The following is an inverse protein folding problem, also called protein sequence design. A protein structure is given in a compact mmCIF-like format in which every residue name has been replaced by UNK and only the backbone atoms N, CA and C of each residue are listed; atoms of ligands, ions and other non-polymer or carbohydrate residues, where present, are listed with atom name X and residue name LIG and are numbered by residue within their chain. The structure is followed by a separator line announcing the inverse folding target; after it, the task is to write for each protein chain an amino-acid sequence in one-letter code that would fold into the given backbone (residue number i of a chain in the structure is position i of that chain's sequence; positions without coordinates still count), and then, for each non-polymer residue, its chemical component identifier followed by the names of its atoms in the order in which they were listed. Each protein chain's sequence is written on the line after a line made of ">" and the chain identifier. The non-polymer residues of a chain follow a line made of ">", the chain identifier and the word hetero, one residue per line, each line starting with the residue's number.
data_IF_233242035378
#
_entry.id   IF_233242035378
#
_cell.length_a   1.000
_cell.length_b   1.000
_cell.length_c   1.000
_cell.angle_alpha   90.00
_cell.angle_beta   90.00
_cell.angle_gamma   90.00
#
_symmetry.space_group_name_H-M   'P 1'
#
loop_
_entity.id
_entity.type
_entity.pdbx_description
1 polymer ?
#
# COMPACT_ATOMS: atom_id res chain seq x y z
N UNK A 1 -15.30 38.90 -18.75
CA UNK A 1 -15.59 37.23 -18.60
C UNK A 1 -14.95 36.55 -20.05
N UNK A 2 -15.13 37.56 -21.38
CA UNK A 2 -13.65 36.91 -22.39
C UNK A 2 -12.60 36.75 -22.44
N UNK A 3 -11.88 37.89 -21.07
CA UNK A 3 -10.57 37.74 -21.03
C UNK A 3 -10.09 36.63 -19.83
N UNK A 4 -10.82 35.91 -19.27
CA UNK A 4 -10.66 35.04 -18.72
C UNK A 4 -10.39 33.67 -18.83
N UNK A 5 -11.64 32.92 -19.85
CA UNK A 5 -11.60 32.32 -21.24
C UNK A 5 -10.34 32.23 -22.21
N UNK A 6 -10.08 33.51 -22.36
CA UNK A 6 -8.95 33.38 -23.48
C UNK A 6 -7.50 33.04 -22.35
N UNK A 7 -7.19 33.70 -21.28
CA UNK A 7 -6.25 32.96 -20.52
C UNK A 7 -6.26 31.45 -20.50
N UNK A 8 -7.55 30.47 -19.80
CA UNK A 8 -7.29 29.32 -19.92
C UNK A 8 -7.47 28.65 -21.29
N UNK A 9 -7.80 28.95 -22.21
CA UNK A 9 -7.46 28.35 -23.55
C UNK A 9 -6.05 28.87 -23.62
N UNK A 10 -5.28 29.74 -23.46
CA UNK A 10 -3.93 29.81 -23.94
C UNK A 10 -3.59 28.90 -22.57
N UNK A 11 -3.19 28.94 -21.46
CA UNK A 11 -2.61 27.89 -20.85
C UNK A 11 -3.12 26.97 -20.84
N UNK A 12 -4.48 26.08 -21.46
CA UNK A 12 -4.64 24.45 -22.05
C UNK A 12 -3.83 24.25 -23.19
N UNK A 13 -3.58 25.33 -23.89
CA UNK A 13 -2.61 25.00 -25.21
C UNK A 13 -1.05 24.99 -24.89
N UNK A 14 -0.57 25.90 -24.14
CA UNK A 14 0.42 25.90 -23.87
C UNK A 14 0.73 24.41 -23.00
N UNK A 15 -0.28 24.19 -22.04
CA UNK A 15 0.01 22.73 -21.37
C UNK A 15 0.31 21.59 -22.75
N UNK A 16 -0.52 21.69 -23.41
CA UNK A 16 -0.95 20.59 -24.31
C UNK A 16 0.36 20.64 -24.95
N UNK A 17 0.99 21.33 -25.83
CA UNK A 17 2.29 21.40 -26.36
C UNK A 17 3.17 21.16 -25.17
N UNK A 18 3.19 21.19 -24.32
CA UNK A 18 4.62 19.92 -23.65
C UNK A 18 4.79 18.73 -24.05
N UNK A 19 5.45 18.22 -23.50
CA UNK A 19 5.83 16.43 -23.54
C UNK A 19 4.59 15.78 -21.90
N UNK A 20 4.18 14.91 -22.34
CA UNK A 20 3.70 14.30 -21.72
C UNK A 20 4.79 13.62 -20.79
N UNK A 21 4.94 13.55 -19.29
CA UNK A 21 5.53 12.72 -18.57
C UNK A 21 5.57 11.11 -18.50
N UNK A 22 4.27 10.56 -19.10
CA UNK A 22 3.15 9.79 -19.26
C UNK A 22 3.26 9.08 -20.66
N UNK A 23 3.07 8.02 -20.69
CA UNK A 23 2.96 7.15 -21.88
C UNK A 23 1.85 6.57 -22.06
N UNK A 24 0.63 6.98 -21.81
CA UNK A 24 -0.78 6.58 -21.40
C UNK A 24 -1.17 5.84 -22.20
N UNK A 25 -2.08 4.07 -21.20
CA UNK A 25 -2.40 3.47 -22.06
C UNK A 25 -4.40 3.75 -21.40
N UNK A 26 -5.05 3.01 -22.68
CA UNK A 26 -6.78 3.02 -21.82
C UNK A 26 -6.91 1.93 -21.21
N UNK A 27 -7.15 1.82 -20.18
CA UNK A 27 -7.97 0.94 -19.37
C UNK A 27 -9.37 1.18 -19.33
N UNK A 28 -10.15 -0.19 -19.16
CA UNK A 28 -11.89 0.05 -18.78
C UNK A 28 -11.98 -0.87 -17.98
N UNK A 29 -12.25 0.25 -16.68
CA UNK A 29 -12.79 -0.88 -15.11
C UNK A 29 -14.14 -1.31 -15.31
N UNK A 30 -13.90 -2.08 -14.23
CA UNK A 30 -15.07 -3.29 -14.18
C UNK A 30 -16.04 -2.22 -13.90
N UNK A 31 -17.93 -2.63 -14.18
CA UNK A 31 -18.40 -1.77 -13.45
C UNK A 31 -17.98 -2.41 -11.75
N UNK A 32 -18.48 -0.76 -10.60
CA UNK A 32 -18.55 -0.58 -9.96
C UNK A 32 -19.43 -1.07 -8.84
N UNK A 33 -18.38 -2.36 -8.30
CA UNK A 33 -19.95 -2.97 -7.50
C UNK A 33 -20.54 -2.34 -6.21
N UNK A 34 -21.90 -2.50 -6.03
CA UNK A 34 -22.32 -1.83 -4.99
C UNK A 34 -22.06 -2.56 -3.53
N UNK A 35 -22.29 -1.07 -2.81
CA UNK A 35 -21.73 -1.08 -1.09
C UNK A 35 -22.75 -1.98 -0.79
N UNK A 36 -23.28 -2.96 -0.55
CA UNK A 36 -24.70 -3.94 0.22
C UNK A 36 -24.04 -4.85 0.68
N UNK A 37 -24.81 -5.26 1.46
CA UNK A 37 -24.39 -6.96 2.51
C UNK A 37 -23.22 -6.12 3.04
N UNK A 38 -22.25 -7.69 3.06
CA UNK A 38 -20.99 -7.15 3.94
C UNK A 38 -19.88 -5.60 3.55
N UNK A 39 -20.71 -5.18 2.46
CA UNK A 39 -19.58 -4.13 1.87
C UNK A 39 -20.86 -2.71 2.07
N UNK A 40 -21.99 -2.99 2.95
CA UNK A 40 -22.93 -1.67 3.57
C UNK A 40 -22.30 -1.14 4.44
N UNK A 41 -22.67 0.43 4.48
CA UNK A 41 -21.62 1.73 4.49
C UNK A 41 -21.83 1.47 6.60
N UNK A 42 -20.43 1.38 7.13
CA UNK A 42 -20.77 1.56 8.30
C UNK A 42 -20.21 2.78 9.13
N UNK A 43 -20.11 2.67 10.47
CA UNK A 43 -19.22 3.59 11.70
C UNK A 43 -18.46 2.99 12.46
N UNK A 44 -17.77 1.39 12.10
CA UNK A 44 -17.41 0.75 12.79
C UNK A 44 -16.22 1.35 13.60
N UNK A 45 -15.39 2.24 12.35
CA UNK A 45 -14.01 2.44 12.73
C UNK A 45 -13.75 3.98 13.55
N UNK A 46 -14.99 4.57 13.28
CA UNK A 46 -15.11 5.49 14.72
C UNK A 46 -14.82 5.14 16.00
N UNK A 47 -15.02 3.66 16.74
CA UNK A 47 -14.64 3.37 17.95
C UNK A 47 -12.91 3.00 17.90
N UNK A 48 -12.18 3.28 16.81
CA UNK A 48 -10.63 2.94 16.92
C UNK A 48 -10.48 4.24 17.85
N UNK A 49 -9.23 3.61 18.85
CA UNK A 49 -8.10 4.92 19.78
C UNK A 49 -7.48 4.91 18.99
N UNK A 50 -6.85 6.47 19.18
CA UNK A 50 -6.26 7.15 18.56
C UNK A 50 -4.60 7.50 19.37
N UNK A 51 -3.80 6.81 18.92
CA UNK A 51 -2.24 6.68 19.35
C UNK A 51 -1.56 7.78 18.60
N UNK A 52 -0.71 8.14 19.32
CA UNK A 52 0.79 9.01 18.53
C UNK A 52 0.04 10.37 18.13
N UNK A 53 -1.13 10.79 18.44
CA UNK A 53 -1.38 11.91 17.33
C UNK A 53 -0.88 13.25 17.80
N UNK A 54 -0.29 13.93 16.72
CA UNK A 54 1.11 14.72 16.50
C UNK A 54 1.91 14.43 16.17
N UNK A 55 2.29 12.97 17.16
CA UNK A 55 3.43 12.56 17.45
C UNK A 55 4.51 11.66 16.16
N UNK A 56 3.42 11.96 15.40
CA UNK A 56 3.97 10.70 14.09
C UNK A 56 3.19 11.28 12.73
N UNK A 57 3.87 11.20 11.30
CA UNK A 57 3.76 11.69 10.78
C UNK A 57 3.89 11.09 8.83
N UNK A 58 2.47 10.43 8.91
CA UNK A 58 1.96 9.42 7.42
C UNK A 58 2.53 8.09 7.86
N UNK A 59 2.74 7.76 9.63
CA UNK A 59 2.68 6.46 9.40
C UNK A 59 2.29 4.93 8.75
N UNK A 60 2.63 5.04 7.04
CA UNK A 60 1.85 3.90 6.05
C UNK A 60 1.92 2.78 6.48
N UNK A 61 2.82 2.38 6.91
CA UNK A 61 2.88 0.40 7.91
C UNK A 61 2.80 0.99 9.40
N UNK A 62 2.39 0.05 9.84
CA UNK A 62 2.32 -0.19 11.27
C UNK A 62 2.62 -1.60 11.47
N UNK A 63 3.71 -1.72 12.45
CA UNK A 63 3.99 -2.90 12.83
C UNK A 63 4.27 -3.17 14.42
N UNK A 64 3.89 -4.21 15.26
CA UNK A 64 4.22 -4.61 16.69
C UNK A 64 4.81 -5.63 16.84
N UNK A 65 5.87 -5.18 17.54
CA UNK A 65 6.65 -6.52 17.86
C UNK A 65 6.38 -7.46 19.19
N UNK A 66 7.28 -8.03 19.61
CA UNK A 66 6.91 -9.32 20.11
C UNK A 66 6.84 -8.71 21.96
N UNK A 67 7.23 -7.44 21.85
CA UNK A 67 6.93 -6.86 23.52
C UNK A 67 5.78 -5.59 23.34
N UNK A 68 5.32 -5.97 22.43
CA UNK A 68 3.23 -4.54 22.56
C UNK A 68 4.49 -3.89 21.53
N UNK A 69 5.54 -2.96 21.39
CA UNK A 69 6.07 -1.80 21.22
C UNK A 69 5.37 -1.89 19.75
N UNK A 70 4.66 -0.69 19.31
CA UNK A 70 3.92 -0.17 17.99
C UNK A 70 5.16 0.48 17.18
N UNK A 71 5.72 0.29 16.05
CA UNK A 71 6.42 1.40 15.20
C UNK A 71 5.39 1.57 14.37
N UNK A 72 5.72 3.05 13.65
CA UNK A 72 5.08 3.56 12.82
C UNK A 72 6.27 4.53 11.89
N UNK A 73 6.32 4.46 10.43
CA UNK A 73 6.86 4.90 9.34
C UNK A 73 6.83 5.77 8.86
N UNK A 74 7.72 7.54 9.21
CA UNK A 74 7.28 8.48 8.77
C UNK A 74 7.85 9.22 7.17
N UNK A 75 6.87 10.26 7.09
CA UNK A 75 7.32 11.28 6.34
C UNK A 75 8.56 11.19 5.81
N UNK A 76 9.30 11.91 6.76
CA UNK A 76 10.77 12.33 6.78
C UNK A 76 11.71 10.86 6.99
N UNK A 77 11.34 9.95 6.69
CA UNK A 77 12.38 8.83 6.88
C UNK A 77 12.71 8.19 8.20
N UNK A 78 12.14 8.36 9.58
CA UNK A 78 12.02 8.14 10.47
C UNK A 78 10.83 6.88 10.86
N UNK A 79 11.87 5.35 11.96
CA UNK A 79 10.99 5.04 12.53
C UNK A 79 10.32 5.36 13.97
N UNK A 80 9.44 5.77 14.49
CA UNK A 80 8.77 6.40 15.62
C UNK A 80 7.93 5.03 16.15
N UNK A 81 8.04 5.05 18.02
CA UNK A 81 7.30 3.75 18.76
C UNK A 81 7.23 3.96 19.48
N UNK A 82 6.09 3.50 20.19
CA UNK A 82 5.27 3.53 21.25
C UNK A 82 5.51 2.77 22.28
N UNK A 83 6.05 2.85 23.23
CA UNK A 83 6.44 1.56 24.05
C UNK A 83 5.35 1.08 25.02
N UNK A 84 5.33 0.17 25.54
CA UNK A 84 4.02 -0.07 26.27
C UNK A 84 3.87 0.67 27.89
N UNK A 85 4.78 1.26 28.07
CA UNK A 85 4.55 2.30 29.73
C UNK A 85 3.88 4.08 28.87
N UNK A 86 3.33 3.99 27.71
CA UNK A 86 2.80 5.12 26.84
C UNK A 86 3.73 5.76 26.11
N UNK A 87 5.13 5.79 26.32
CA UNK A 87 6.74 6.66 25.67
C UNK A 87 6.36 6.66 24.45
N UNK A 88 6.31 7.68 23.83
CA UNK A 88 6.56 7.73 22.52
C UNK A 88 8.60 7.88 22.22
N UNK A 89 9.35 7.20 21.49
CA UNK A 89 10.43 7.36 20.90
C UNK A 89 10.75 7.70 19.39
N UNK A 90 11.80 8.86 19.07
CA UNK A 90 12.38 7.78 17.46
C UNK A 90 13.32 6.44 17.88
N UNK A 91 12.77 5.74 17.05
CA UNK A 91 13.98 4.30 17.14
C UNK A 91 14.55 4.39 16.18
N UNK A 92 14.73 4.89 15.15
CA UNK A 92 15.88 4.89 14.23
C UNK A 92 15.41 6.31 12.94
N UNK A 93 16.30 6.97 12.30
CA UNK A 93 16.24 8.05 11.57
C UNK A 93 17.52 7.65 10.52
N UNK A 94 16.87 8.88 9.45
CA UNK A 94 18.36 8.97 8.17
C UNK A 94 17.56 7.59 7.22
N UNK A 95 16.21 7.61 7.07
CA UNK A 95 15.65 5.99 6.34
C UNK A 95 15.30 7.17 5.02
N UNK A 96 14.96 6.87 3.65
CA UNK A 96 14.19 7.30 2.80
C UNK A 96 12.81 7.49 3.22
N UNK A 97 11.88 6.52 2.79
CA UNK A 97 10.18 6.50 3.28
C UNK A 97 9.94 4.99 3.16
N UNK A 98 10.22 4.98 4.94
CA UNK A 98 9.30 3.38 5.02
C UNK A 98 7.96 3.31 4.87
N UNK A 99 7.92 2.50 4.20
CA UNK A 99 6.61 1.71 3.20
C UNK A 99 5.83 0.35 4.00
N UNK A 100 6.62 -0.23 4.22
CA UNK A 100 6.61 -1.76 4.85
C UNK A 100 7.42 -2.16 5.91
N UNK A 101 6.66 -2.94 7.12
CA UNK A 101 7.24 -2.77 7.92
C UNK A 101 6.96 -4.29 8.46
N UNK A 102 7.76 -5.48 8.99
CA UNK A 102 7.93 -6.75 9.68
C UNK A 102 8.88 -6.75 10.66
N UNK A 103 8.26 -7.58 11.21
CA UNK A 103 9.49 -8.07 11.93
C UNK A 103 10.02 -9.29 12.20
N UNK A 104 11.17 -9.52 11.71
CA UNK A 104 11.80 -11.14 11.77
C UNK A 104 11.37 -11.96 13.01
N UNK A 105 11.43 -13.09 12.63
CA UNK A 105 11.84 -14.12 14.25
C UNK A 105 13.10 -13.79 14.85
N UNK A 106 13.98 -12.98 14.54
CA UNK A 106 14.97 -12.56 15.36
C UNK A 106 15.13 -11.16 16.38
N UNK A 107 13.80 -10.76 15.77
CA UNK A 107 12.95 -9.21 16.01
C UNK A 107 13.97 -7.94 15.74
N UNK A 108 14.31 -8.12 14.55
CA UNK A 108 15.35 -7.39 13.34
C UNK A 108 13.93 -6.91 12.77
N UNK A 109 13.32 -5.21 12.49
CA UNK A 109 12.45 -5.14 12.18
C UNK A 109 13.06 -4.78 10.06
N UNK A 110 12.48 -5.72 9.45
CA UNK A 110 12.32 -5.74 7.92
C UNK A 110 11.49 -4.27 7.56
N UNK A 111 12.04 -3.71 6.63
CA UNK A 111 11.22 -2.26 5.99
C UNK A 111 11.79 -2.57 4.78
N UNK A 112 10.43 -2.18 3.95
CA UNK A 112 10.35 -1.62 2.79
C UNK A 112 10.60 -0.06 2.78
N UNK A 113 11.75 0.71 1.78
CA UNK A 113 12.09 1.37 1.87
C UNK A 113 12.15 2.46 0.45
N UNK A 114 11.12 3.15 0.33
CA UNK A 114 10.70 3.79 -1.54
C UNK A 114 12.08 4.00 -1.77
N UNK A 115 13.12 4.63 -1.19
CA UNK A 115 14.09 4.93 -2.24
C UNK A 115 15.62 4.56 -1.46
N UNK A 116 15.29 3.39 -0.64
CA UNK A 116 16.90 3.07 0.10
C UNK A 116 16.68 1.26 -0.01
N UNK A 117 15.32 0.59 -0.96
CA UNK A 117 14.92 -0.63 -1.01
C UNK A 117 14.38 -1.40 0.24
N UNK A 118 15.46 -2.85 -0.45
CA UNK A 118 14.95 -3.87 1.45
C UNK A 118 16.13 -3.32 2.56
N UNK A 119 15.65 -3.04 3.62
CA UNK A 119 16.40 -2.83 4.82
C UNK A 119 16.14 -3.91 6.01
N UNK A 120 17.36 -4.13 6.82
CA UNK A 120 17.04 -4.44 7.96
C UNK A 120 16.88 -3.40 9.16
N UNK A 121 16.76 -3.70 10.22
CA UNK A 121 17.19 -2.81 11.24
C UNK A 121 17.17 -3.57 12.73
N UNK A 122 18.03 -3.93 12.92
CA UNK A 122 18.05 -4.51 14.69
C UNK A 122 17.59 -3.57 15.60
N UNK A 123 17.51 -4.50 16.80
CA UNK A 123 17.11 -3.70 17.98
C UNK A 123 18.02 -2.77 18.83
N UNK A 124 19.31 -2.39 18.44
CA UNK A 124 19.63 -1.26 18.38
C UNK A 124 19.92 -0.10 17.40
N UNK A 125 18.32 -0.42 16.40
CA UNK A 125 18.88 0.69 15.84
C UNK A 125 19.92 0.69 14.40
N UNK A 126 20.14 -0.17 14.02
CA UNK A 126 21.44 -0.29 13.29
C UNK A 126 20.92 -0.98 11.99
N UNK A 127 20.65 0.22 10.99
CA UNK A 127 20.23 -0.01 9.40
C UNK A 127 21.77 -0.73 8.56
N UNK A 128 20.96 -1.64 8.10
CA UNK A 128 21.57 -2.67 6.89
C UNK A 128 20.62 -2.58 5.51
N UNK A 129 21.16 -2.64 4.72
CA UNK A 129 20.85 -2.81 3.10
C UNK A 129 20.89 -4.02 2.66
N UNK A 130 19.62 -4.70 2.48
CA UNK A 130 19.47 -6.16 1.84
C UNK A 130 19.63 -6.37 0.58
N UNK A 131 18.57 -5.32 -0.27
CA UNK A 131 18.37 -5.40 -1.74
C UNK A 131 18.42 -4.16 -2.10
N UNK A 132 19.08 -3.38 -3.48
CA UNK A 132 18.37 -2.63 -3.89
C UNK A 132 18.13 -2.48 -5.58
N UNK A 133 18.34 -3.81 -6.15
CA UNK A 133 17.76 -4.14 -7.60
C UNK A 133 17.63 -5.42 -7.99
N UNK A 134 16.80 -5.86 -8.71
CA UNK A 134 16.71 -7.38 -9.31
C UNK A 134 17.16 -7.34 -10.70
N UNK A 135 17.75 -8.07 -11.31
CA UNK A 135 17.46 -9.12 -12.82
C UNK A 135 18.67 -7.55 -13.51
N UNK A 136 19.31 -6.65 -12.91
CA UNK A 136 19.81 -5.26 -12.74
C UNK A 136 19.29 -4.33 -13.32
N UNK A 137 17.76 -4.08 -13.00
CA UNK A 137 16.71 -3.35 -12.72
C UNK A 137 16.44 -2.84 -11.14
N UNK A 138 17.24 -1.64 -10.92
CA UNK A 138 16.85 -1.05 -9.36
C UNK A 138 15.81 -0.91 -9.04
N UNK A 139 15.07 -1.22 -7.91
CA UNK A 139 14.05 -0.74 -7.44
C UNK A 139 13.51 0.90 -7.66
N UNK A 140 12.46 1.57 -7.44
CA UNK A 140 12.07 2.58 -7.40
C UNK A 140 11.39 2.89 -6.53
N UNK A 141 10.50 1.95 -6.36
CA UNK A 141 9.33 2.48 -5.02
C UNK A 141 9.05 0.90 -4.53
N UNK A 142 10.00 0.43 -3.39
CA UNK A 142 9.95 -0.51 -2.33
C UNK A 142 8.72 -0.46 -1.58
N UNK A 143 8.05 -1.22 -1.68
CA UNK A 143 6.23 -1.04 -1.04
C UNK A 143 6.18 -1.63 0.50
N UNK A 144 5.66 -2.85 -0.12
CA UNK A 144 5.60 -4.25 1.37
C UNK A 144 6.18 -5.13 1.37
N UNK A 145 6.20 -5.35 2.60
CA UNK A 145 7.02 -6.74 2.70
C UNK A 145 6.23 -8.01 3.67
N UNK A 146 6.63 -9.26 3.80
CA UNK A 146 5.90 -10.42 4.19
C UNK A 146 7.07 -11.83 4.48
N UNK A 147 6.93 -12.13 5.48
CA UNK A 147 7.95 -12.94 5.80
C UNK A 147 7.30 -14.57 6.02
N UNK A 148 8.04 -15.76 5.78
CA UNK A 148 7.68 -16.85 5.21
C UNK A 148 8.90 -17.03 6.65
N UNK A 149 8.10 -18.52 7.50
CA UNK A 149 8.88 -18.98 8.72
C UNK A 149 10.18 -19.99 8.25
N UNK A 150 10.33 -19.88 6.73
CA UNK A 150 12.00 -20.43 6.69
C UNK A 150 12.54 -19.41 6.15
N UNK A 151 12.25 -17.60 7.03
CA UNK A 151 13.00 -16.70 6.78
C UNK A 151 12.87 -15.87 5.56
N UNK A 152 12.49 -16.46 4.61
CA UNK A 152 11.80 -16.10 2.70
C UNK A 152 11.77 -14.48 3.26
N UNK A 153 12.02 -13.65 2.28
CA UNK A 153 11.37 -12.35 2.64
C UNK A 153 10.79 -11.75 1.19
N UNK A 154 9.62 -11.98 1.35
CA UNK A 154 8.29 -11.65 -0.11
C UNK A 154 8.29 -9.82 0.16
N UNK A 155 8.90 -9.51 -1.12
CA UNK A 155 8.34 -7.85 -0.95
C UNK A 155 8.06 -7.16 -2.01
N UNK A 156 7.73 -6.18 -2.29
CA UNK A 156 7.14 -5.20 -3.40
C UNK A 156 7.99 -4.36 -3.88
N UNK A 157 8.04 -3.93 -5.49
CA UNK A 157 8.91 -2.74 -5.87
C UNK A 157 7.54 -2.32 -6.75
N UNK A 158 6.72 -1.55 -6.03
CA UNK A 158 5.34 -0.88 -6.19
C UNK A 158 5.72 -0.55 -8.04
N UNK A 159 6.61 0.22 -8.50
CA UNK A 159 6.58 0.34 -9.71
C UNK A 159 8.39 0.17 -9.56
N UNK A 160 8.73 0.11 -11.23
CA UNK A 160 10.53 -0.09 -11.42
C UNK A 160 10.56 1.23 -12.02
N UNK A 161 9.60 2.09 -12.17
CA UNK A 161 9.43 3.35 -13.59
C UNK A 161 9.48 4.66 -12.45
N UNK A 162 8.42 4.51 -11.52
CA UNK A 162 8.40 5.50 -11.23
C UNK A 162 8.54 5.74 -9.46
N UNK A 163 8.85 7.18 -8.87
CA UNK A 163 8.95 7.06 -7.36
C UNK A 163 7.78 7.45 -6.97
N UNK A 164 8.03 7.00 -5.82
CA UNK A 164 6.49 7.20 -4.16
C UNK A 164 6.30 9.16 -4.33
N UNK A 165 7.07 9.55 -5.45
CA UNK A 165 6.28 11.35 -5.14
C UNK A 165 5.61 11.54 -6.73
N UNK A 166 5.58 10.23 -7.84
CA UNK A 166 5.14 10.12 -8.78
C UNK A 166 4.21 9.18 -8.81
N UNK A 167 3.35 8.85 -8.07
CA UNK A 167 2.27 7.14 -7.78
C UNK A 167 1.21 7.89 -8.73
N UNK A 168 0.96 9.31 -8.69
CA UNK A 168 -0.24 9.50 -9.58
C UNK A 168 -0.03 9.33 -10.89
N UNK A 169 1.84 9.85 -11.70
CA UNK A 169 1.71 9.52 -12.78
C UNK A 169 1.78 7.96 -13.38
N UNK A 170 2.13 7.30 -12.22
CA UNK A 170 2.03 5.94 -12.79
C UNK A 170 0.37 5.19 -12.73
N UNK A 171 -0.43 5.94 -12.29
CA UNK A 171 -1.79 5.96 -12.22
C UNK A 171 -2.39 5.84 -13.18
N UNK A 172 -1.75 6.99 -13.53
CA UNK A 172 -2.48 7.76 -14.98
C UNK A 172 -1.91 7.16 -15.87
N UNK A 173 -0.89 6.85 -16.17
CA UNK A 173 -0.34 5.70 -17.24
C UNK A 173 -0.93 4.47 -17.44
N UNK A 174 -1.31 3.82 -16.40
CA UNK A 174 -1.70 2.74 -16.12
C UNK A 174 -1.20 2.04 -17.08
N UNK A 175 0.23 1.40 -17.28
CA UNK A 175 1.21 0.41 -17.40
C UNK A 175 1.45 -0.69 -15.70
N UNK A 176 1.80 -1.88 -16.73
CA UNK A 176 2.03 -2.71 -15.66
C UNK A 176 3.69 -2.50 -14.86
N UNK A 177 4.42 -2.04 -14.39
CA UNK A 177 5.57 -1.58 -13.97
C UNK A 177 5.72 -2.31 -12.41
N UNK A 178 4.80 -2.99 -11.73
CA UNK A 178 4.94 -3.59 -10.67
C UNK A 178 5.98 -4.74 -10.21
N UNK A 179 6.14 -5.17 -9.47
CA UNK A 179 7.13 -6.66 -9.22
C UNK A 179 6.82 -7.03 -7.90
N UNK A 180 6.43 -8.75 -7.77
CA UNK A 180 6.90 -9.30 -6.41
C UNK A 180 7.68 -10.06 -6.58
N UNK A 181 8.99 -9.70 -5.20
CA UNK A 181 10.15 -10.75 -5.50
C UNK A 181 10.40 -11.66 -4.37
N UNK A 182 11.23 -11.88 -3.92
CA UNK A 182 11.90 -12.72 -2.96
C UNK A 182 13.03 -12.46 -2.69
N UNK A 183 13.20 -12.35 -1.34
CA UNK A 183 14.64 -11.97 -0.68
C UNK A 183 14.91 -13.34 -0.16
N UNK A 184 16.43 -13.96 0.07
CA UNK A 184 16.83 -15.13 0.66
C UNK A 184 18.16 -14.60 1.43
N UNK A 185 17.62 -14.26 2.98
CA UNK A 185 18.87 -13.85 4.05
C UNK A 185 20.23 -14.79 3.47
N UNK A 186 19.85 -15.73 4.23
CA UNK A 186 21.07 -17.20 3.64
C UNK A 186 22.10 -17.06 2.51
N UNK A 187 21.04 -16.58 1.48
CA UNK A 187 21.84 -16.55 -0.18
C UNK A 187 22.28 -15.06 -0.36
N UNK A 188 21.25 -13.92 0.23
CA UNK A 188 21.64 -12.92 0.00
C UNK A 188 20.88 -12.63 -1.93
N UNK A 189 20.11 -13.91 -1.59
CA UNK A 189 19.96 -13.48 -3.69
C UNK A 189 18.29 -12.95 -3.05
N UNK A 190 18.13 -11.86 -4.33
CA UNK A 190 16.44 -11.96 -4.92
C UNK A 190 16.11 -12.54 -6.26
N UNK A 191 14.96 -13.05 -6.20
CA UNK A 191 14.17 -13.72 -7.23
C UNK A 191 12.89 -12.63 -7.53
N UNK A 192 12.85 -11.92 -9.01
CA UNK A 192 11.35 -11.93 -9.48
C UNK A 192 10.49 -12.68 -9.28
N UNK A 193 9.62 -12.71 -8.92
CA UNK A 193 8.80 -13.43 -9.02
C UNK A 193 7.51 -13.60 -9.77
N UNK A 194 7.24 -12.41 -9.96
CA UNK A 194 5.93 -12.09 -10.71
C UNK A 194 6.48 -10.74 -11.18
N UNK A 195 6.41 -10.48 -12.53
CA UNK A 195 6.37 -8.87 -13.28
C UNK A 195 4.98 -8.73 -13.56
N UNK A 196 5.16 -7.37 -14.15
CA UNK A 196 3.90 -6.76 -14.59
C UNK A 196 2.05 -6.87 -13.74
N UNK A 197 2.70 -6.10 -13.04
CA UNK A 197 1.69 -5.79 -11.91
C UNK A 197 1.26 -4.55 -12.11
N UNK A 198 -0.07 -3.94 -11.56
CA UNK A 198 -0.50 -2.50 -11.99
C UNK A 198 -0.70 -2.67 -10.33
N UNK A 199 0.65 -1.49 -10.30
CA UNK A 199 1.31 -0.70 -8.82
C UNK A 199 1.02 -2.28 -7.98
N UNK A 200 2.30 -2.61 -7.93
CA UNK A 200 2.48 -3.45 -6.36
C UNK A 200 2.84 -3.22 -5.17
N UNK A 201 1.87 -3.42 -4.54
CA UNK A 201 1.24 -2.93 -3.18
C UNK A 201 1.73 -3.41 -2.22
N UNK A 202 0.72 -3.98 -1.38
CA UNK A 202 0.23 -4.83 -0.27
C UNK A 202 0.97 -6.56 -0.77
N UNK A 203 1.54 -6.99 0.24
CA UNK A 203 2.28 -8.36 -0.07
C UNK A 203 1.79 -9.15 1.47
N UNK A 204 1.06 -10.45 1.38
CA UNK A 204 0.68 -11.45 2.30
C UNK A 204 0.73 -12.81 2.08
N UNK A 205 1.37 -13.63 2.52
CA UNK A 205 1.49 -15.06 2.90
C UNK A 205 -0.14 -15.50 3.45
N UNK A 206 -0.25 -16.38 2.65
CA UNK A 206 -1.60 -17.09 3.09
C UNK A 206 -0.87 -18.16 4.84
N UNK A 207 -2.17 -18.47 5.26
CA UNK A 207 -1.64 -19.45 6.43
C UNK A 207 -0.46 -20.64 6.93
N UNK A 208 -1.00 -21.61 5.29
CA UNK A 208 0.43 -22.38 5.29
C UNK A 208 1.31 -22.59 4.27
N UNK A 209 1.33 -20.88 3.95
CA UNK A 209 1.99 -20.49 2.89
C UNK A 209 1.92 -21.11 1.83
N UNK A 210 1.42 -21.96 1.03
CA UNK A 210 0.91 -22.37 -0.06
C UNK A 210 0.86 -21.06 -1.22
N UNK A 211 0.50 -20.17 -0.77
CA UNK A 211 0.67 -18.83 -1.62
C UNK A 211 0.98 -17.41 -1.10
N UNK A 212 1.47 -16.90 -1.61
CA UNK A 212 1.38 -15.05 -1.51
C UNK A 212 0.75 -14.47 -2.21
N UNK A 213 -0.23 -13.56 -1.81
CA UNK A 213 -1.20 -12.17 -2.22
C UNK A 213 0.25 -11.30 -2.73
N UNK A 214 -0.79 -10.45 -3.59
CA UNK A 214 -0.24 -9.13 -3.85
C UNK A 214 -1.16 -7.90 -4.39
N UNK A 215 -1.32 -7.28 -3.87
CA UNK A 215 -2.26 -5.75 -4.17
C UNK A 215 -1.85 -5.30 -5.54
N UNK A 216 -2.96 -4.98 -6.44
CA UNK A 216 -2.82 -4.45 -7.71
C UNK A 216 -3.87 -2.69 -7.51
N UNK A 217 -3.48 -2.20 -6.87
CA UNK A 217 -3.98 -0.61 -6.71
C UNK A 217 -4.83 -0.11 -7.66
N UNK A 218 -3.97 -0.16 -9.11
CA UNK A 218 -4.38 0.55 -10.19
C UNK A 218 -5.77 -0.20 -11.07
N UNK A 219 -5.82 -1.53 -10.47
CA UNK A 219 -6.55 -2.59 -11.35
C UNK A 219 -7.56 -3.20 -9.99
N UNK A 220 -8.07 -2.72 -8.70
CA UNK A 220 -8.96 -2.62 -7.98
C UNK A 220 -9.40 -4.24 -7.57
N UNK A 221 -7.74 -4.77 -7.50
CA UNK A 221 -7.68 -6.44 -7.32
C UNK A 221 -6.77 -7.15 -6.85
N UNK A 222 -6.45 -8.13 -6.17
CA UNK A 222 -5.70 -8.59 -5.21
C UNK A 222 -5.06 -10.12 -6.27
N UNK A 223 -3.71 -10.29 -6.66
CA UNK A 223 -3.24 -11.26 -7.97
C UNK A 223 -2.75 -12.06 -6.21
N UNK A 224 -3.24 -13.62 -7.05
CA UNK A 224 -2.46 -14.90 -5.83
C UNK A 224 -0.93 -15.21 -6.76
N UNK A 225 0.23 -15.49 -6.14
CA UNK A 225 0.93 -16.27 -6.61
C UNK A 225 1.12 -17.86 -5.64
N UNK A 226 1.13 -18.43 -6.67
CA UNK A 226 1.39 -20.15 -5.90
C UNK A 226 2.99 -20.48 -5.39
N UNK A 227 2.87 -20.48 -4.51
CA UNK A 227 4.27 -21.24 -4.21
C UNK A 227 4.48 -22.47 -3.36
N UNK A 228 3.35 -23.63 -3.49
CA UNK A 228 3.68 -24.70 -3.26
C UNK A 228 2.16 -25.85 -4.33
N UNK A 229 2.49 -27.07 -4.38
CA UNK A 229 1.70 -27.98 -5.06
C UNK A 229 1.80 -27.86 -6.37
N UNK A 230 0.26 -28.39 -6.81
CA UNK A 230 0.77 -28.08 -8.63
C UNK A 230 0.44 -27.32 -9.61
N UNK A 231 -0.07 -25.86 -8.52
CA UNK A 231 0.12 -24.68 -8.86
C UNK A 231 1.31 -24.43 -8.88
N UNK A 232 2.41 -24.38 -8.40
CA UNK A 232 3.80 -23.62 -8.16
C UNK A 232 4.13 -23.15 -9.32
N UNK A 233 4.63 -21.41 -8.88
CA UNK A 233 5.03 -20.89 -9.94
C UNK A 233 3.92 -19.96 -10.84
N UNK A 234 2.48 -20.61 -11.11
CA UNK A 234 1.36 -20.05 -11.47
C UNK A 234 0.73 -18.69 -10.73
N UNK A 235 0.12 -17.88 -11.30
CA UNK A 235 -0.45 -16.90 -10.63
C UNK A 235 -2.15 -16.94 -10.76
N UNK A 236 -2.71 -16.60 -9.90
CA UNK A 236 -4.55 -16.27 -10.72
C UNK A 236 -5.26 -15.07 -10.04
N UNK A 237 -6.58 -14.98 -10.25
CA UNK A 237 -6.79 -13.34 -9.66
C UNK A 237 -7.36 -14.12 -8.36
N UNK A 238 -7.23 -13.40 -7.24
CA UNK A 238 -7.90 -14.01 -5.83
C UNK A 238 -9.14 -13.54 -5.69
N UNK A 239 -9.24 -11.51 -5.89
CA UNK A 239 -10.13 -10.71 -5.85
C UNK A 239 -10.26 -9.97 -6.58
N UNK A 240 -11.48 -9.53 -7.48
CA UNK A 240 -11.67 -8.68 -8.19
C UNK A 240 -12.82 -7.72 -8.18
N UNK A 241 -12.19 -6.44 -8.41
CA UNK A 241 -13.48 -4.79 -8.36
C UNK A 241 -13.84 -5.38 -6.86
N UNK A 242 -12.55 -4.73 -6.17
CA UNK A 242 -12.47 -3.77 -4.72
C UNK A 242 -13.72 -2.88 -4.84
N UNK A 243 -13.84 -2.54 -3.70
CA UNK A 243 -14.91 -1.27 -3.52
C UNK A 243 -14.06 -0.04 -3.48
N UNK A 244 -12.74 0.03 -3.90
CA UNK A 244 -11.64 1.02 -3.34
C UNK A 244 -10.30 0.51 -3.95
N UNK A 245 -9.40 1.37 -3.27
CA UNK A 245 -8.03 1.45 -4.18
C UNK A 245 -7.19 0.52 -3.05
N UNK A 246 -7.04 -0.90 -3.38
CA UNK A 246 -6.41 -1.71 -2.32
C UNK A 246 -5.00 -1.40 -2.08
N UNK A 247 -4.26 -0.92 -0.50
CA UNK A 247 -3.47 -0.65 -0.26
C UNK A 247 -2.05 -2.16 0.46
N UNK A 248 -2.14 -2.16 1.51
CA UNK A 248 -1.30 -2.86 2.45
C UNK A 248 -2.13 -4.08 2.49
N UNK A 249 -1.92 -5.13 2.23
CA UNK A 249 -2.54 -6.48 2.63
C UNK A 249 -1.58 -6.96 4.00
N UNK A 250 -2.54 -7.91 5.09
CA UNK A 250 -1.69 -8.31 6.06
C UNK A 250 -2.13 -10.10 6.13
N UNK A 251 -1.80 -10.62 6.93
CA UNK A 251 -2.11 -12.13 6.85
C UNK A 251 -2.31 -12.17 9.19
N UNK A 252 -3.62 -12.51 9.31
CA UNK A 252 -3.85 -13.39 10.50
C UNK A 252 -2.80 -14.08 10.91
N UNK A 253 -2.54 -14.76 9.82
CA UNK A 253 -1.90 -16.54 9.71
C UNK A 253 -2.78 -17.29 10.50
N UNK A 254 -3.99 -17.38 10.19
CA UNK A 254 -4.97 -17.91 10.69
C UNK A 254 -6.48 -18.26 9.56
N UNK A 255 -5.90 -17.60 8.71
CA UNK A 255 -6.86 -17.90 7.28
C UNK A 255 -7.52 -17.01 7.06
N UNK A 256 -7.35 -16.03 7.45
CA UNK A 256 -7.62 -14.61 6.99
C UNK A 256 -6.95 -13.42 6.56
N UNK A 257 -7.43 -12.32 5.91
CA UNK A 257 -6.53 -11.35 5.55
C UNK A 257 -7.19 -10.23 5.84
N UNK A 258 -6.72 -8.90 6.24
CA UNK A 258 -6.86 -7.52 6.59
C UNK A 258 -6.02 -6.96 5.12
N UNK A 259 -7.43 -6.19 4.51
CA UNK A 259 -7.02 -5.24 3.27
C UNK A 259 -7.37 -3.93 3.40
N UNK A 260 -6.54 -3.09 3.83
CA UNK A 260 -6.83 -1.79 3.79
C UNK A 260 -7.05 -0.85 2.52
N UNK A 261 -7.77 -0.39 2.10
CA UNK A 261 -8.30 0.56 1.02
C UNK A 261 -8.14 2.23 1.24
N UNK A 262 -7.24 2.76 0.61
CA UNK A 262 -6.51 3.94 0.23
C UNK A 262 -7.63 4.68 0.28
N UNK A 263 -8.80 4.90 -0.49
CA UNK A 263 -9.69 5.66 -0.25
C UNK A 263 -10.90 4.84 -1.05
N UNK A 264 -12.05 5.32 -1.31
CA UNK A 264 -13.42 4.37 -2.24
C UNK A 264 -13.01 4.64 -3.39
N UNK A 265 -13.49 3.57 -4.93
CA UNK A 265 -13.52 3.88 -5.68
C UNK A 265 -14.01 5.43 -6.27
N UNK A 266 -13.33 5.81 -6.75
CA UNK A 266 -13.19 7.29 -7.48
C UNK A 266 -14.17 7.31 -8.93
N UNK A 267 -15.48 7.57 -9.13
CA UNK A 267 -15.88 7.55 -10.45
C UNK A 267 -15.50 8.52 -11.39
N UNK A 268 -14.87 10.03 -11.23
CA UNK A 268 -14.07 10.38 -11.69
C UNK A 268 -13.08 9.77 -12.67
N UNK A 269 -11.84 8.96 -11.62
CA UNK A 269 -10.75 7.89 -12.22
C UNK A 269 -11.21 6.94 -12.90
N UNK A 270 -12.51 6.38 -12.88
CA UNK A 270 -13.37 5.49 -13.67
C UNK A 270 -13.77 6.27 -15.36
N UNK A 271 -14.28 7.27 -14.89
CA UNK A 271 -14.63 7.54 -16.65
C UNK A 271 -13.26 8.25 -17.11
N UNK A 272 -12.19 8.46 -16.26
CA UNK A 272 -10.76 8.71 -17.19
C UNK A 272 -10.24 8.00 -17.84
N UNK A 273 -10.28 6.44 -16.93
CA UNK A 273 -9.33 5.87 -17.15
C UNK A 273 -9.07 5.10 -18.98
N UNK A 274 -10.65 5.26 -19.56
CA UNK A 274 -10.70 4.94 -21.14
C UNK A 274 -10.03 5.65 -21.98
N UNK A 275 -9.64 7.32 -21.56
CA UNK A 275 -9.20 7.71 -22.76
C UNK A 275 -7.27 8.61 -22.52
N UNK A 276 -6.72 8.02 -22.83
CA UNK A 276 -4.73 7.74 -22.87
C UNK A 276 -4.52 9.26 -22.62
N UNK A 277 -5.58 10.28 -24.16
CA UNK A 277 -5.42 11.45 -24.24
C UNK A 277 -5.66 12.22 -23.39
N UNK A 278 -6.94 12.45 -22.51
CA UNK A 278 -6.92 13.24 -21.19
C UNK A 278 -5.85 13.01 -19.98
N UNK A 279 -5.52 11.94 -20.24
CA UNK A 279 -4.50 11.39 -19.25
C UNK A 279 -3.07 11.92 -18.88
N UNK A 280 -2.99 11.78 -20.01
CA UNK A 280 -1.77 13.38 -20.94
C UNK A 280 -1.47 14.24 -20.56
N UNK A 281 -3.12 14.72 -20.99
CA UNK A 281 -3.27 16.03 -20.49
C UNK A 281 -3.46 16.83 -19.38
N UNK A 282 -3.61 15.52 -18.48
CA UNK A 282 -3.62 15.69 -16.85
C UNK A 282 -2.50 15.91 -16.00
N UNK A 283 -1.61 15.06 -16.55
CA UNK A 283 -0.16 14.98 -16.14
C UNK A 283 0.71 16.09 -16.59
N UNK A 284 0.48 16.94 -17.30
CA UNK A 284 1.10 17.74 -17.50
C UNK A 284 0.53 19.20 -16.88
N UNK A 285 -0.26 18.96 -16.35
CA UNK A 285 -0.92 20.46 -14.95
C UNK A 285 -0.45 20.09 -13.87
N UNK A 286 -0.76 21.04 -13.01
CA UNK A 286 -0.17 21.61 -11.51
C UNK A 286 -0.88 20.06 -10.37
N UNK A 287 0.10 19.42 -10.28
CA UNK A 287 -1.06 18.33 -9.35
C UNK A 287 -1.98 19.07 -8.54
N UNK A 288 -1.89 20.03 -7.94
CA UNK A 288 -3.27 21.03 -7.28
C UNK A 288 -4.35 20.50 -7.98
N UNK A 289 -4.82 20.28 -8.90
CA UNK A 289 -5.38 20.14 -9.71
C UNK A 289 -5.77 18.70 -10.41
N UNK A 290 -4.94 17.75 -9.76
CA UNK A 290 -5.52 16.20 -10.04
C UNK A 290 -6.28 16.04 -9.08
N UNK A 291 -7.50 15.12 -9.34
CA UNK A 291 -8.43 14.55 -8.11
C UNK A 291 -7.38 14.10 -6.65
N UNK A 292 -8.31 14.48 -5.73
CA UNK A 292 -7.81 14.42 -4.47
C UNK A 292 -8.39 12.90 -3.87
N UNK A 293 -8.13 11.78 -3.24
CA UNK A 293 -8.67 10.96 -2.34
C UNK A 293 -10.06 11.27 -1.87
N UNK A 294 -10.85 10.88 -1.54
CA UNK A 294 -12.15 11.01 -0.32
C UNK A 294 -11.44 10.96 0.46
N UNK A 295 -11.58 11.59 1.83
CA UNK A 295 -11.64 11.02 3.22
C UNK A 295 -12.77 10.11 3.89
N UNK A 296 -12.08 8.89 4.35
CA UNK A 296 -12.54 7.81 4.32
C UNK A 296 -11.66 6.81 5.27
N UNK A 297 -11.82 6.26 5.93
CA UNK A 297 -11.28 4.89 6.41
C UNK A 297 -11.89 3.58 6.58
N UNK A 298 -11.64 2.47 5.67
CA UNK A 298 -12.12 1.46 4.82
C UNK A 298 -10.86 0.58 5.05
N UNK A 299 -11.13 -0.79 5.64
CA UNK A 299 -10.56 -1.96 5.83
C UNK A 299 -11.34 -3.25 5.38
N UNK A 300 -10.77 -4.10 4.69
CA UNK A 300 -11.68 -5.36 4.80
C UNK A 300 -11.43 -6.50 5.03
N UNK A 301 -12.04 -7.39 5.80
CA UNK A 301 -11.37 -8.79 5.92
C UNK A 301 -12.25 -9.81 4.87
N UNK A 302 -10.51 -10.98 4.53
CA UNK A 302 -11.03 -11.67 3.64
C UNK A 302 -10.49 -13.22 4.06
N UNK A 303 -11.37 -14.11 3.32
CA UNK A 303 -11.09 -15.24 3.70
C UNK A 303 -10.01 -15.92 2.79
N UNK A 304 -9.45 -16.87 2.58
CA UNK A 304 -8.25 -17.91 2.03
C UNK A 304 -8.66 -18.21 0.60
N UNK A 305 -10.26 -17.84 0.35
CA UNK A 305 -11.30 -18.33 -0.86
C UNK A 305 -11.01 -16.96 -1.53
N UNK A 306 -10.45 -15.67 -1.07
CA UNK A 306 -11.13 -14.41 -1.38
C UNK A 306 -12.60 -13.66 -1.14
N UNK A 307 -12.83 -14.89 -0.39
CA UNK A 307 -14.68 -13.87 0.16
C UNK A 307 -14.36 -12.51 0.55
N UNK A 308 -14.99 -11.58 0.86
CA UNK A 308 -15.29 -10.45 1.86
C UNK A 308 -16.13 -11.23 2.79
N UNK A 309 -15.93 -11.11 4.18
CA UNK A 309 -16.14 -11.36 5.36
C UNK A 309 -16.80 -10.45 6.24
N UNK A 310 -15.80 -9.54 6.27
CA UNK A 310 -15.94 -8.58 6.76
C UNK A 310 -15.70 -7.21 6.07
N UNK A 311 -16.37 -6.09 6.59
CA UNK A 311 -15.62 -4.47 6.38
C UNK A 311 -16.03 -3.62 7.60
N UNK A 312 -14.78 -2.62 7.53
CA UNK A 312 -14.81 -1.54 8.91
C UNK A 312 -14.73 -0.42 8.10
N UNK A 313 -15.58 0.25 8.43
CA UNK A 313 -15.73 1.39 7.74
C UNK A 313 -16.32 3.03 8.58
N UNK A 314 -15.89 3.95 8.29
CA UNK A 314 -16.04 4.62 8.71
C UNK A 314 -15.68 6.41 7.75
N UNK A 315 -16.84 6.35 6.81
CA UNK A 315 -17.23 7.38 6.02
C UNK A 315 -16.84 9.16 6.27
N UNK A 316 -17.09 9.52 7.29
CA UNK A 316 -16.67 10.78 8.02
C UNK A 316 -15.72 11.08 7.72
N UNK A 317 -14.55 10.13 7.24
CA UNK A 317 -13.20 9.99 7.08
C UNK A 317 -12.62 10.85 8.37
N UNK A 318 -12.82 10.39 9.81
CA UNK A 318 -12.22 11.55 11.32
C UNK A 318 -13.14 10.60 12.28
N UNK A 319 -12.21 10.16 13.23
CA UNK A 319 -10.57 10.66 13.35
C UNK A 319 -9.04 10.07 11.60
N UNK A 320 -9.53 9.32 12.03
CA UNK A 320 -8.74 8.43 10.77
C UNK A 320 -9.74 8.65 9.48
N UNK A 321 -8.79 8.33 8.18
CA UNK A 321 -9.13 8.47 6.52
C UNK A 321 -7.86 7.68 5.99
N UNK A 322 -7.60 8.03 4.84
CA UNK A 322 -6.90 7.03 3.85
C UNK A 322 -5.60 6.15 4.65
N UNK A 323 -6.36 5.12 5.41
CA UNK A 323 -5.85 3.92 5.66
C UNK A 323 -5.01 3.13 4.50
N UNK A 324 -3.59 2.84 4.87
CA UNK A 324 -3.00 2.35 4.14
C UNK A 324 -2.64 0.80 4.16
N UNK A 325 -2.76 0.78 5.94
CA UNK A 325 -2.40 -0.25 6.20
C UNK A 325 -3.43 -1.07 7.69
N UNK A 326 -3.10 -2.28 7.63
CA UNK A 326 -4.28 -2.78 8.75
C UNK A 326 -3.54 -4.22 9.16
N UNK A 327 -2.51 -4.25 10.63
CA UNK A 327 -2.28 -5.20 11.10
C UNK A 327 -2.57 -5.28 12.33
N UNK A 328 -2.98 -6.67 11.98
CA UNK A 328 -3.60 -7.62 13.57
C UNK A 328 -2.67 -8.01 14.40
N UNK A 329 -2.82 -7.54 15.96
CA UNK A 329 -2.14 -7.80 16.93
C UNK A 329 -2.64 -8.26 18.49
N UNK A 330 -2.36 -9.29 18.86
CA UNK A 330 -2.79 -9.13 20.37
C UNK A 330 -4.36 -8.41 20.75
N UNK A 331 -5.44 -9.08 19.41
CA UNK A 331 -6.91 -9.24 19.39
C UNK A 331 -7.40 -6.84 19.10
N UNK A 332 -6.14 -6.95 18.55
CA UNK A 332 -6.45 -5.57 18.41
C UNK A 332 -6.40 -5.50 16.57
N UNK A 333 -6.73 -4.46 15.96
CA UNK A 333 -6.23 -4.08 14.24
C UNK A 333 -5.38 -2.52 14.60
N UNK A 334 -4.30 -2.66 14.46
CA UNK A 334 -3.55 -1.46 14.60
C UNK A 334 -3.54 -1.03 12.54
N UNK A 335 -4.25 0.19 12.61
CA UNK A 335 -3.96 1.46 11.21
C UNK A 335 -3.43 2.08 11.20
N UNK A 336 -2.34 1.89 9.97
CA UNK A 336 -1.86 3.27 9.36
C UNK A 336 -2.25 3.82 8.23
N UNK A 337 -1.57 4.75 7.99
CA UNK A 337 -2.15 6.48 6.73
C UNK A 337 -1.04 6.42 6.51
N UNK A 338 -0.78 6.85 5.27
CA UNK A 338 -0.01 7.99 4.02
C UNK A 338 -0.16 9.41 4.74
N UNK A 339 -1.22 10.09 5.36
CA UNK A 339 -1.44 11.38 5.35
C UNK A 339 -2.24 11.85 6.82
N UNK A 340 -2.25 10.92 7.66
CA UNK A 340 -2.39 11.42 8.94
C UNK A 340 -1.31 11.67 9.88
N UNK A 341 -1.74 12.12 11.41
CA UNK A 341 -0.38 12.24 12.18
C UNK A 341 -0.74 11.25 13.35
N UNK A 342 -1.14 10.09 13.36
CA UNK A 342 -1.84 9.45 13.95
C UNK A 342 -2.02 7.73 14.03
N UNK A 343 -1.98 6.87 14.59
CA UNK A 343 -2.20 5.65 14.31
C UNK A 343 -3.31 4.94 15.03
N UNK A 344 -4.41 4.58 14.27
CA UNK A 344 -5.64 3.68 14.83
C UNK A 344 -5.44 2.68 15.36
N UNK A 345 -6.10 2.37 16.80
CA UNK A 345 -6.11 0.81 17.63
C UNK A 345 -7.50 0.03 17.07
N UNK A 346 -7.64 -0.70 16.89
CA UNK A 346 -8.93 -0.92 16.64
C UNK A 346 -9.44 -2.12 17.49
N UNK A 347 -10.56 -2.53 18.40
CA UNK A 347 -10.78 -3.80 19.01
C UNK A 347 -11.33 -4.51 18.39
N UNK A 348 -10.78 -5.79 18.29
CA UNK A 348 -11.21 -6.93 17.07
C UNK A 348 -12.32 -7.24 18.19
N UNK A 349 -13.58 -7.88 17.54
CA UNK A 349 -14.49 -8.87 18.37
C UNK A 349 -13.93 -10.39 18.31
N UNK A 350 -14.37 -10.52 19.70
CA UNK A 350 -13.71 -12.17 20.30
C UNK A 350 -14.50 -13.36 19.11
#
# INVERSE_FOLDING_TARGET
>A
MYSLVGIVCVLLVITALRDSPIDAVAYDPPQKRSMEGVLKENDRLKKAEILMAGKINGPEDVDVDGRGRIYGGTRDGKIIRLLPDGKIEEFVSGLGRPLGLHFDALGNLIVCDAYKGLLSIDPAGKVTVLATEAQGVQFRFTDDCDIASDGIIYFTDASDTFTVDEYMLDMMESRPHGRLLSYDPATKRVVVLVKDLYFANGVALSKNEDFVLVNETYRYRITRYWLKGRKKGARDIFIDNLPGFPDGVSSNRRGSFWVALFTVRNDIADLIHPFPWIKSLMARMPAALWPKPEPYAFVLRLDEEGNIVESLQDPSGLPLYEITSAQEHGGYLYLGSLHNDRIGRYRLAE
#
